data_IF_903757781401
#
_entry.id   IF_903757781401
#
_cell.length_a   1.000
_cell.length_b   1.000
_cell.length_c   1.000
_cell.angle_alpha   90.00
_cell.angle_beta   90.00
_cell.angle_gamma   90.00
#
_symmetry.space_group_name_H-M   'P 1'
#
loop_
_entity.id
_entity.type
_entity.pdbx_description
1 polymer ?
#
# COMPACT_ATOMS: atom_id res chain seq x y z
N UNK A 1 -9.50 -13.19 0.33
CA UNK A 1 -9.50 -11.60 -0.48
C UNK A 1 -8.26 -11.37 -1.71
N UNK A 2 -9.01 -11.07 -2.09
CA UNK A 2 -8.69 -11.41 -3.96
C UNK A 2 -7.93 -10.95 -4.64
N UNK A 3 -7.10 -10.47 -4.49
CA UNK A 3 -6.19 -9.31 -5.16
C UNK A 3 -4.86 -10.09 -5.86
N UNK A 4 -4.04 -11.11 -5.10
CA UNK A 4 -3.07 -11.69 -5.27
C UNK A 4 -3.09 -12.83 -3.69
N UNK A 5 -2.71 -14.54 -3.97
CA UNK A 5 -2.12 -15.04 -3.01
C UNK A 5 -0.61 -14.70 -2.34
N UNK A 6 0.21 -13.94 -2.80
CA UNK A 6 1.45 -13.72 -2.45
C UNK A 6 1.04 -12.45 -1.95
N UNK A 7 -0.31 -11.68 -0.78
CA UNK A 7 0.24 -10.66 -0.51
C UNK A 7 -0.16 -11.45 1.23
N UNK A 8 0.89 -11.34 2.26
CA UNK A 8 0.97 -11.72 3.09
C UNK A 8 0.69 -10.57 4.20
N UNK A 9 -0.18 -10.89 5.46
CA UNK A 9 -0.01 -9.99 6.93
C UNK A 9 0.86 -9.58 8.01
N UNK A 10 1.30 -9.01 8.13
CA UNK A 10 2.10 -8.64 9.40
C UNK A 10 1.69 -7.32 10.72
N UNK A 11 2.19 -7.43 11.77
CA UNK A 11 2.25 -5.91 12.69
C UNK A 11 3.57 -5.42 12.76
N UNK A 12 3.32 -4.41 11.94
CA UNK A 12 4.12 -3.48 11.91
C UNK A 12 4.40 -1.90 12.44
N UNK A 13 5.15 -1.58 13.40
CA UNK A 13 4.94 -0.14 14.16
C UNK A 13 3.31 -0.41 14.96
N UNK A 14 3.26 -1.47 15.46
CA UNK A 14 1.80 -1.88 16.02
C UNK A 14 0.68 -1.37 15.38
N UNK A 15 0.50 -1.68 14.03
CA UNK A 15 -0.62 -1.31 12.88
C UNK A 15 -0.50 -2.58 12.05
N UNK A 16 -1.84 -2.65 11.78
CA UNK A 16 -2.17 -3.95 10.44
C UNK A 16 -1.47 -3.36 9.38
N UNK A 17 -0.55 -4.29 8.63
CA UNK A 17 0.61 -4.25 7.48
C UNK A 17 0.35 -5.34 6.59
N UNK A 18 0.39 -4.83 5.12
CA UNK A 18 0.37 -6.02 3.87
C UNK A 18 1.79 -5.91 3.26
N UNK A 19 2.36 -6.99 2.71
CA UNK A 19 3.89 -7.15 2.52
C UNK A 19 3.59 -8.32 1.19
N UNK A 20 4.66 -8.41 0.18
CA UNK A 20 4.32 -9.28 -1.13
C UNK A 20 5.24 -10.78 0.14
N UNK A 21 4.96 -11.94 -0.18
CA UNK A 21 5.15 -12.95 0.98
C UNK A 21 6.53 -13.70 -0.27
N UNK A 22 6.68 -13.64 -1.46
CA UNK A 22 6.99 -14.37 -2.76
C UNK A 22 8.55 -14.13 -2.36
N UNK A 23 9.48 -14.62 -3.81
CA UNK A 23 10.64 -14.38 -3.61
C UNK A 23 11.51 -13.26 -4.10
N UNK A 24 12.11 -12.09 -4.46
CA UNK A 24 12.68 -11.21 -4.79
C UNK A 24 13.57 -10.77 -4.60
N UNK A 25 14.99 -9.90 -5.41
CA UNK A 25 15.90 -10.06 -5.65
C UNK A 25 16.50 -8.98 -4.55
N UNK A 26 17.86 -9.15 -3.90
CA UNK A 26 18.62 -8.88 -2.87
C UNK A 26 18.37 -7.73 -2.91
N UNK A 27 17.87 -6.53 -1.51
CA UNK A 27 18.01 -5.01 -1.84
C UNK A 27 17.96 -4.79 -0.52
N UNK A 28 18.23 -3.48 -0.02
CA UNK A 28 18.36 -2.48 0.89
C UNK A 28 16.88 -2.98 2.19
N UNK A 29 17.24 -3.35 3.25
CA UNK A 29 15.77 -3.26 3.93
C UNK A 29 14.83 -2.00 4.17
N UNK A 30 15.85 -1.06 4.55
CA UNK A 30 15.20 0.34 4.66
C UNK A 30 14.68 1.02 3.47
N UNK A 31 14.83 0.72 1.85
CA UNK A 31 14.50 0.77 0.83
C UNK A 31 12.23 0.38 1.05
N UNK A 32 11.88 -0.69 2.13
CA UNK A 32 10.48 -1.08 1.66
C UNK A 32 10.19 -1.78 0.95
N UNK A 33 11.05 -2.40 -0.37
CA UNK A 33 10.54 -2.67 -1.72
C UNK A 33 9.23 -3.79 -1.22
N UNK A 34 9.26 -4.16 -0.12
CA UNK A 34 8.51 -5.68 0.09
C UNK A 34 6.82 -5.13 0.55
N UNK A 35 7.07 -4.26 1.11
CA UNK A 35 5.61 -3.53 1.57
C UNK A 35 4.94 -2.96 0.83
N UNK A 36 3.90 -3.11 0.56
CA UNK A 36 2.24 -2.80 0.30
C UNK A 36 1.71 -1.53 0.81
N UNK A 37 1.82 -1.94 2.42
CA UNK A 37 0.39 -0.62 3.03
C UNK A 37 0.60 -1.10 4.11
N UNK A 38 0.91 -0.25 5.10
CA UNK A 38 0.58 0.08 6.67
C UNK A 38 -0.23 0.96 7.07
N UNK A 39 -0.97 0.36 8.04
CA UNK A 39 -2.50 1.55 8.40
C UNK A 39 -1.91 2.61 9.81
N UNK A 40 -2.66 3.47 9.43
CA UNK A 40 -2.11 4.38 10.58
C UNK A 40 -3.96 5.12 10.88
N UNK A 41 -3.70 4.31 12.33
CA UNK A 41 -4.96 4.96 13.22
C UNK A 41 -5.27 5.69 13.73
N UNK A 42 -4.15 6.61 13.69
CA UNK A 42 -3.81 8.12 14.85
C UNK A 42 -5.28 8.96 14.59
N UNK A 43 -5.61 9.24 13.31
CA UNK A 43 -6.59 10.00 13.17
C UNK A 43 -8.14 9.07 13.08
N UNK A 44 -8.65 9.84 14.01
CA UNK A 44 -9.71 10.09 14.96
C UNK A 44 -11.44 9.37 13.79
N UNK A 45 -11.43 9.88 12.77
CA UNK A 45 -12.27 10.22 11.74
C UNK A 45 -11.83 9.58 10.27
N UNK A 46 -11.03 9.02 10.54
CA UNK A 46 -10.55 8.49 9.03
C UNK A 46 -9.71 7.04 9.53
N UNK A 47 -9.30 5.95 8.49
CA UNK A 47 -8.60 5.19 8.76
C UNK A 47 -7.54 6.00 7.42
N UNK A 48 -5.72 5.68 7.77
CA UNK A 48 -5.17 6.53 6.70
C UNK A 48 -4.58 5.31 6.27
N UNK A 49 -4.05 4.84 5.39
CA UNK A 49 -2.92 3.55 4.56
C UNK A 49 -1.73 4.90 3.78
N UNK A 50 -0.83 3.99 4.51
CA UNK A 50 0.43 4.25 4.18
C UNK A 50 1.32 3.65 2.89
N UNK A 51 1.92 4.13 1.96
CA UNK A 51 2.31 2.92 0.60
C UNK A 51 3.63 3.72 0.65
N UNK A 52 5.06 3.00 0.93
CA UNK A 52 6.26 3.59 1.56
C UNK A 52 6.64 3.36 -0.23
N UNK A 53 6.34 2.48 -0.86
CA UNK A 53 7.15 2.62 -2.54
C UNK A 53 5.57 3.22 -3.21
N UNK A 54 4.94 3.89 -2.76
CA UNK A 54 3.86 4.92 -3.15
C UNK A 54 3.96 5.48 -4.29
N UNK A 55 4.85 6.37 -4.37
CA UNK A 55 5.46 6.99 -5.77
C UNK A 55 5.93 6.44 -7.31
N UNK A 56 6.07 4.87 -6.91
CA UNK A 56 6.31 3.81 -7.48
C UNK A 56 5.04 3.15 -8.01
N UNK A 57 3.90 3.36 -8.04
CA UNK A 57 2.49 2.69 -8.73
C UNK A 57 1.76 3.27 -9.93
N UNK A 58 2.59 4.52 -9.81
CA UNK A 58 1.84 5.68 -10.83
C UNK A 58 0.44 5.59 -10.97
N UNK A 59 0.12 6.17 -9.91
CA UNK A 59 -1.66 6.18 -9.49
C UNK A 59 -2.17 6.93 -10.69
N UNK A 60 -3.33 6.28 -11.40
CA UNK A 60 -4.04 7.05 -12.50
C UNK A 60 -5.27 7.40 -12.14
N UNK A 61 -5.90 7.24 -10.97
CA UNK A 61 -6.93 7.09 -10.19
C UNK A 61 -7.08 8.23 -9.19
N UNK A 62 -6.02 9.01 -9.14
CA UNK A 62 -6.17 10.11 -7.78
C UNK A 62 -6.36 9.73 -6.37
N UNK A 63 -6.52 8.53 -6.09
CA UNK A 63 -7.07 7.75 -4.54
C UNK A 63 -5.83 8.26 -3.73
N UNK A 64 -4.39 8.06 -4.29
CA UNK A 64 -3.13 8.45 -3.71
C UNK A 64 -2.74 9.66 -3.60
N UNK A 65 -2.53 10.52 -2.65
CA UNK A 65 -2.01 11.97 -2.23
C UNK A 65 -0.94 12.06 -1.57
N UNK A 66 -0.47 13.19 -1.45
CA UNK A 66 1.07 13.65 -0.53
C UNK A 66 1.84 13.03 -1.53
N UNK A 67 2.87 14.42 -1.38
CA UNK A 67 4.31 13.85 -2.22
C UNK A 67 5.01 14.14 -1.31
N UNK A 68 5.70 13.13 -0.63
CA UNK A 68 6.91 12.88 0.40
C UNK A 68 8.43 12.51 -0.48
N UNK A 69 9.69 13.19 -0.20
CA UNK A 69 10.62 13.12 -0.23
C UNK A 69 11.37 11.38 -0.28
N UNK A 70 10.50 11.28 0.43
CA UNK A 70 10.97 9.33 0.86
C UNK A 70 9.97 8.76 -0.33
N UNK A 71 9.30 9.17 -1.28
CA UNK A 71 8.59 8.06 -2.17
C UNK A 71 7.30 7.94 -1.65
N UNK A 72 7.21 8.22 -0.13
CA UNK A 72 5.46 7.78 0.10
C UNK A 72 4.56 8.13 -0.35
N UNK A 73 3.65 7.43 -0.65
CA UNK A 73 2.04 8.07 -1.12
C UNK A 73 0.50 7.63 0.43
N UNK A 74 0.05 8.28 0.41
CA UNK A 74 -0.98 8.38 1.08
C UNK A 74 -2.76 7.73 0.71
N UNK A 75 -3.51 6.94 1.51
CA UNK A 75 -4.78 6.89 0.99
C UNK A 75 -5.35 7.56 2.24
N UNK A 76 -6.57 7.78 2.15
CA UNK A 76 -7.91 8.28 3.64
C UNK A 76 -9.06 7.69 3.48
N UNK A 77 -9.56 7.42 3.83
CA UNK A 77 -10.94 6.44 4.25
C UNK A 77 -11.72 7.17 5.53
N UNK A 78 -13.04 7.75 5.13
CA UNK A 78 -13.53 8.37 6.25
C UNK A 78 -14.70 7.61 6.77
N UNK A 79 -15.38 7.19 5.87
CA UNK A 79 -16.54 6.24 6.00
C UNK A 79 -16.39 4.84 4.99
N UNK A 80 -17.96 4.32 5.10
CA UNK A 80 -18.14 2.90 4.36
C UNK A 80 -17.79 3.34 2.93
N UNK A 81 -18.77 4.09 2.61
CA UNK A 81 -18.92 4.78 1.67
C UNK A 81 -17.57 5.35 0.74
N UNK A 82 -16.82 5.52 1.27
CA UNK A 82 -15.77 5.67 0.10
C UNK A 82 -14.76 5.05 0.44
N UNK A 83 -15.04 3.13 1.07
CA UNK A 83 -14.01 2.23 1.48
C UNK A 83 -14.96 1.43 -0.19
N UNK A 84 -16.64 1.79 -0.54
CA UNK A 84 -16.72 0.62 -1.50
C UNK A 84 -16.46 1.58 -2.49
N UNK A 85 -16.68 2.87 -2.84
CA UNK A 85 -16.57 3.43 -4.06
C UNK A 85 -15.01 3.73 -4.43
N UNK A 86 -14.31 3.84 -3.70
CA UNK A 86 -12.83 3.73 -3.97
C UNK A 86 -12.22 2.44 -4.07
N UNK A 87 -13.04 1.04 -3.70
CA UNK A 87 -12.49 -0.24 -3.35
C UNK A 87 -11.76 -1.02 -4.91
N UNK A 88 -12.47 -0.51 -5.75
CA UNK A 88 -12.15 -1.00 -7.09
C UNK A 88 -10.75 -0.38 -7.80
N UNK A 89 -10.84 1.21 -7.64
CA UNK A 89 -8.81 1.79 -7.28
C UNK A 89 -7.85 1.47 -6.73
N UNK A 90 -8.57 1.06 -5.64
CA UNK A 90 -7.77 0.45 -4.48
C UNK A 90 -7.06 -1.37 -4.97
N UNK A 91 -7.71 -1.67 -5.35
CA UNK A 91 -7.42 -3.43 -5.91
C UNK A 91 -6.91 -2.67 -7.40
N UNK A 92 -6.68 -2.15 -8.11
CA UNK A 92 -6.00 -1.74 -8.97
C UNK A 92 -5.04 -1.43 -8.65
N UNK A 93 -4.52 -0.13 -7.82
CA UNK A 93 -3.29 -0.12 -7.63
C UNK A 93 -2.46 -0.46 -6.81
N UNK A 94 -3.41 -1.82 -6.21
CA UNK A 94 -2.12 -2.80 -5.64
C UNK A 94 -1.64 -3.68 -6.85
N UNK A 95 -2.77 -4.49 -7.78
CA UNK A 95 -1.95 -5.03 -8.92
C UNK A 95 -1.19 -4.38 -9.96
N UNK A 96 -1.05 -3.15 -9.67
CA UNK A 96 -0.16 -2.17 -10.56
C UNK A 96 1.27 -2.11 -9.89
N UNK A 97 1.06 -2.23 -8.00
CA UNK A 97 2.38 -2.53 -7.41
C UNK A 97 3.26 -3.52 -7.46
N UNK A 98 2.13 -4.66 -7.43
CA UNK A 98 2.96 -5.93 -7.86
C UNK A 98 3.22 -6.07 -8.90
N UNK A 99 3.26 -5.35 -10.50
CA UNK A 99 3.96 -5.42 -11.78
C UNK A 99 5.47 -4.95 -11.49
N UNK A 100 5.47 -4.33 -10.74
CA UNK A 100 6.51 -3.45 -10.71
C UNK A 100 7.34 -3.68 -9.44
N UNK A 101 7.35 -4.82 -8.82
CA UNK A 101 8.30 -5.50 -7.73
C UNK A 101 9.29 -6.48 -9.17
N UNK A 102 10.47 -6.03 -8.04
CA UNK A 102 12.06 -7.20 -8.26
C UNK A 102 12.15 -8.28 -8.13
N UNK A 103 10.77 -9.45 -8.71
CA UNK A 103 11.07 -10.63 -8.21
C UNK A 103 12.47 -11.11 -8.49
N UNK A 104 12.56 -12.75 -8.15
CA UNK A 104 13.79 -13.33 -8.63
C UNK A 104 13.16 -14.38 -9.55
#
# INVERSE_FOLDING_TARGET
>A
MSVDSEIGEEIKWNAPSFFYTGPMKPFNPKEHKRHVVVFNMHRKDSVRLVFPSGARIGDTSGLLYGDYADGRRLASFASMADVESNGPALQQLIRNWLTRLERD
#
